data_IF_146052461923
#
_entry.id   IF_146052461923
#
_cell.length_a   1.000
_cell.length_b   1.000
_cell.length_c   1.000
_cell.angle_alpha   90.00
_cell.angle_beta   90.00
_cell.angle_gamma   90.00
#
_symmetry.space_group_name_H-M   'P 1'
#
loop_
_entity.id
_entity.type
_entity.pdbx_description
1 polymer ?
#
# COMPACT_ATOMS: atom_id res chain seq x y z
N UNK A 1 -13.57 -6.32 20.72
CA UNK A 1 -13.92 -7.30 19.10
C UNK A 1 -13.48 -6.29 18.30
N UNK A 2 -13.74 -5.16 18.04
CA UNK A 2 -13.15 -4.14 16.45
C UNK A 2 -11.70 -4.19 16.87
N UNK A 3 -11.01 -3.67 17.39
CA UNK A 3 -9.47 -4.20 17.35
C UNK A 3 -8.89 -5.53 16.78
N UNK A 4 -9.20 -6.41 17.64
CA UNK A 4 -9.05 -7.96 16.97
C UNK A 4 -9.38 -8.32 15.44
N UNK A 5 -10.64 -7.64 15.21
CA UNK A 5 -10.89 -7.76 13.49
C UNK A 5 -9.87 -6.78 12.70
N UNK A 6 -9.52 -5.53 13.28
CA UNK A 6 -8.89 -4.94 12.64
C UNK A 6 -7.28 -5.36 12.12
N UNK A 7 -6.67 -5.99 13.48
CA UNK A 7 -5.63 -6.41 13.71
C UNK A 7 -5.65 -8.05 12.87
N UNK A 8 -6.35 -8.64 12.24
CA UNK A 8 -6.34 -9.47 11.71
C UNK A 8 -6.69 -9.23 10.42
N UNK A 9 -7.23 -8.43 10.04
CA UNK A 9 -7.55 -7.73 8.60
C UNK A 9 -6.05 -7.08 7.97
N UNK A 10 -5.75 -6.45 9.02
CA UNK A 10 -4.06 -5.26 9.00
C UNK A 10 -3.09 -7.13 8.41
N UNK A 11 -3.19 -7.94 9.21
CA UNK A 11 -1.81 -9.25 9.12
C UNK A 11 -1.93 -9.32 7.91
N UNK A 12 -3.68 -10.14 7.56
CA UNK A 12 -3.50 -10.63 6.04
C UNK A 12 -2.91 -9.61 5.10
N UNK A 13 -3.27 -8.38 4.97
CA UNK A 13 -2.95 -7.25 3.98
C UNK A 13 -1.50 -7.17 4.74
N UNK A 14 -0.40 -6.81 5.60
CA UNK A 14 0.99 -7.37 5.47
C UNK A 14 1.23 -8.28 5.08
N UNK A 15 0.56 -9.48 5.23
CA UNK A 15 1.02 -11.14 4.46
C UNK A 15 0.94 -10.76 3.17
N UNK A 16 0.22 -10.24 2.11
CA UNK A 16 0.05 -9.71 1.25
C UNK A 16 0.90 -9.31 0.31
N UNK A 17 1.40 -7.75 0.79
CA UNK A 17 2.63 -7.37 0.98
C UNK A 17 3.68 -8.05 0.93
N UNK A 18 4.20 -8.60 1.62
CA UNK A 18 5.26 -9.38 2.09
C UNK A 18 5.59 -10.29 0.74
N UNK A 19 4.42 -10.81 0.16
CA UNK A 19 4.46 -11.58 -1.28
C UNK A 19 4.84 -10.85 -2.22
N UNK A 20 4.43 -9.84 -2.78
CA UNK A 20 4.57 -8.68 -3.94
C UNK A 20 6.36 -8.28 -4.12
N UNK A 21 7.21 -8.20 -2.85
CA UNK A 21 8.41 -8.23 -3.29
C UNK A 21 9.72 -9.00 -2.78
N UNK A 22 10.31 -9.91 -3.84
CA UNK A 22 10.64 -11.17 -3.61
C UNK A 22 12.51 -11.06 -3.76
N UNK A 23 13.03 -9.99 -4.38
CA UNK A 23 14.47 -9.72 -4.78
C UNK A 23 14.58 -8.46 -4.48
N UNK A 24 15.63 -7.97 -4.62
CA UNK A 24 16.27 -6.59 -4.60
C UNK A 24 15.99 -5.95 -5.73
N UNK A 25 16.02 -6.47 -6.69
CA UNK A 25 16.13 -5.99 -8.18
C UNK A 25 14.27 -5.43 -8.33
N UNK A 26 13.49 -6.61 -7.38
CA UNK A 26 12.12 -6.65 -8.13
C UNK A 26 11.66 -5.54 -7.40
N UNK A 27 10.27 -4.92 -8.65
CA UNK A 27 9.38 -3.33 -8.35
C UNK A 27 8.54 -3.83 -8.35
N UNK A 28 7.35 -3.79 -6.98
CA UNK A 28 5.83 -3.64 -7.19
C UNK A 28 5.03 -2.60 -7.36
N UNK A 29 4.01 -2.51 -7.79
CA UNK A 29 2.91 -1.34 -7.00
C UNK A 29 2.07 -1.87 -6.25
N UNK A 30 1.84 -2.05 -4.92
CA UNK A 30 1.25 -1.99 -4.17
C UNK A 30 -0.73 -1.01 -4.31
N UNK A 31 -1.73 -1.49 -4.59
CA UNK A 31 -2.82 -0.58 -4.78
C UNK A 31 -4.11 -1.20 -3.10
N UNK A 32 -3.74 -0.34 -2.53
CA UNK A 32 -4.67 -0.33 -1.17
C UNK A 32 -6.25 0.40 -1.34
N UNK A 33 -6.99 -0.46 -1.97
CA UNK A 33 -8.99 -0.19 -2.44
C UNK A 33 -9.47 0.23 -1.81
N UNK A 34 -9.10 0.71 -0.28
CA UNK A 34 -10.26 1.62 0.93
C UNK A 34 -10.03 2.87 1.48
N UNK A 35 -11.43 3.52 1.92
CA UNK A 35 -11.33 5.25 2.14
C UNK A 35 -10.27 5.04 3.45
N UNK A 36 -10.70 4.00 4.48
CA UNK A 36 -9.77 3.82 5.69
C UNK A 36 -8.54 4.14 5.43
N UNK A 37 -7.94 3.65 4.59
CA UNK A 37 -6.24 4.25 4.58
C UNK A 37 -6.12 5.85 4.34
N UNK A 38 -6.98 6.38 3.88
CA UNK A 38 -7.06 8.09 4.04
C UNK A 38 -7.35 8.45 5.02
N UNK A 39 -8.35 7.68 5.61
CA UNK A 39 -9.26 8.75 6.79
C UNK A 39 -9.30 8.44 8.33
N UNK A 40 -7.98 6.99 8.11
CA UNK A 40 -7.48 6.26 9.71
C UNK A 40 -6.76 6.29 10.16
N UNK A 41 -5.98 6.86 10.90
CA UNK A 41 -4.22 6.99 11.16
C UNK A 41 -3.98 5.67 11.71
N UNK A 42 -4.74 4.99 12.73
CA UNK A 42 -4.26 3.89 13.26
C UNK A 42 -4.09 2.65 12.20
N UNK A 43 -5.09 2.89 11.21
CA UNK A 43 -5.04 1.62 9.79
C UNK A 43 -3.64 1.53 9.45
N UNK A 44 -3.21 2.95 9.07
CA UNK A 44 -1.74 3.42 8.48
C UNK A 44 -0.92 2.93 9.66
N UNK A 45 -0.99 2.95 10.95
CA UNK A 45 0.25 2.67 11.61
C UNK A 45 0.26 1.38 11.41
N UNK A 46 -0.92 0.43 11.43
CA UNK A 46 -0.58 -1.03 11.25
C UNK A 46 0.41 -1.60 9.95
N UNK A 47 0.34 -0.97 9.08
CA UNK A 47 1.36 -0.93 7.76
C UNK A 47 3.10 -1.07 8.09
N UNK A 48 3.41 -1.78 7.62
CA UNK A 48 4.99 -1.69 7.99
C UNK A 48 5.40 -0.24 7.58
N UNK A 49 6.49 0.01 8.13
CA UNK A 49 6.75 1.55 8.23
C UNK A 49 7.32 1.71 6.70
N UNK A 50 8.21 1.06 6.43
CA UNK A 50 8.81 1.36 4.73
C UNK A 50 7.87 1.18 4.03
N UNK A 51 6.44 0.87 4.07
CA UNK A 51 5.18 0.92 3.28
C UNK A 51 4.88 2.16 3.78
N UNK A 52 4.35 2.39 4.42
CA UNK A 52 3.80 4.01 5.35
C UNK A 52 4.50 5.40 4.81
N UNK A 53 5.71 5.02 4.57
CA UNK A 53 6.86 6.28 4.67
C UNK A 53 6.47 6.44 2.60
N UNK A 54 5.69 5.60 1.81
CA UNK A 54 6.05 5.76 0.21
C UNK A 54 4.30 5.35 0.03
N UNK A 55 3.45 5.45 1.19
CA UNK A 55 2.08 5.67 0.93
C UNK A 55 1.91 7.11 0.51
N UNK A 56 0.74 7.23 -1.02
CA UNK A 56 0.40 8.17 -1.15
C UNK A 56 -1.14 7.67 -1.40
N UNK A 57 -1.99 8.53 -0.73
CA UNK A 57 -3.76 8.67 -1.22
C UNK A 57 -3.78 9.14 -2.56
N UNK A 58 -4.74 8.94 -2.90
CA UNK A 58 -5.60 9.29 -4.60
C UNK A 58 -6.84 9.96 -4.27
N UNK A 59 -7.70 11.41 -5.06
CA UNK A 59 -9.29 11.33 -5.06
C UNK A 59 -9.53 10.92 -5.65
N UNK A 60 -8.97 10.66 -6.79
CA UNK A 60 -9.63 9.94 -7.99
C UNK A 60 -8.63 9.08 -8.82
N UNK A 61 -9.21 7.82 -9.90
CA UNK A 61 -8.51 7.02 -10.29
C UNK A 61 -7.24 7.67 -11.13
N UNK A 62 -7.72 8.09 -11.99
CA UNK A 62 -6.46 8.72 -13.32
C UNK A 62 -5.62 9.30 -12.35
N UNK A 63 -5.45 10.31 -11.08
CA UNK A 63 -4.48 10.46 -10.61
C UNK A 63 -3.82 9.40 -9.76
N UNK A 64 -4.21 8.22 -9.29
CA UNK A 64 -3.40 6.75 -9.09
C UNK A 64 -2.96 6.78 -10.20
N UNK A 65 -3.66 6.45 -11.24
CA UNK A 65 -3.29 5.52 -12.63
C UNK A 65 -1.88 6.04 -12.99
N UNK A 66 -1.87 7.63 -12.76
CA UNK A 66 -0.61 8.31 -13.81
C UNK A 66 0.28 7.97 -12.66
N UNK A 67 0.39 7.62 -11.03
CA UNK A 67 1.54 7.68 -10.57
C UNK A 67 1.97 6.23 -11.23
N UNK A 68 1.16 5.30 -11.14
CA UNK A 68 1.48 3.45 -11.63
C UNK A 68 2.17 3.85 -12.57
N UNK A 69 1.63 4.54 -13.46
CA UNK A 69 2.32 4.58 -15.13
C UNK A 69 3.77 5.20 -14.79
N UNK A 70 3.77 6.35 -13.92
CA UNK A 70 5.28 6.93 -14.08
C UNK A 70 6.03 6.34 -13.31
N UNK A 71 5.43 5.64 -12.46
CA UNK A 71 7.11 4.67 -11.54
C UNK A 71 7.04 3.24 -12.52
N UNK A 72 6.57 2.73 -13.37
CA UNK A 72 6.63 2.02 -14.36
C UNK A 72 8.20 2.48 -15.19
N UNK A 73 7.58 3.76 -15.80
CA UNK A 73 8.17 4.59 -16.48
C UNK A 73 9.73 4.63 -16.33
N UNK A 74 9.84 5.41 -14.59
CA UNK A 74 11.26 5.29 -14.10
C UNK A 74 11.76 4.07 -13.80
N UNK A 75 11.50 3.26 -13.94
CA UNK A 75 12.38 1.77 -13.18
C UNK A 75 12.36 0.79 -14.87
N UNK A 76 11.87 1.10 -16.00
CA UNK A 76 12.01 0.65 -16.85
C UNK A 76 13.37 1.28 -17.60
N UNK A 77 14.27 2.26 -17.38
CA UNK A 77 15.60 2.47 -17.52
C UNK A 77 16.40 1.91 -16.67
#
# INVERSE_FOLDING_TARGET
MFVFYENLCMKAVNQSIGRAIRHKDDFAVIILLDNRYTNRANIRQNLPDWIRSRLSCYDSFAKAFSSVRQFFHNKQM
#
